data_IF_807830371044
#
_entry.id   IF_807830371044
#
_cell.length_a   1.000
_cell.length_b   1.000
_cell.length_c   1.000
_cell.angle_alpha   90.00
_cell.angle_beta   90.00
_cell.angle_gamma   90.00
#
_symmetry.space_group_name_H-M   'P 1'
#
loop_
_entity.id
_entity.type
_entity.pdbx_description
1 polymer ?
#
# COMPACT_ATOMS: atom_id res chain seq x y z
N UNK A 1 -26.12 51.04 47.48
CA UNK A 1 -24.74 50.16 46.65
C UNK A 1 -25.41 49.64 45.37
N UNK A 2 -25.64 49.99 44.55
CA UNK A 2 -25.49 49.66 43.04
C UNK A 2 -24.26 48.82 42.33
N UNK A 3 -24.44 47.65 42.83
CA UNK A 3 -23.09 47.02 41.20
C UNK A 3 -23.78 46.33 40.48
N UNK A 4 -23.79 47.30 39.19
CA UNK A 4 -24.11 46.43 38.21
C UNK A 4 -23.46 45.64 37.64
N UNK A 5 -23.32 44.22 37.35
CA UNK A 5 -22.48 43.25 36.41
C UNK A 5 -22.44 44.07 34.76
N UNK A 6 -21.51 43.46 34.31
CA UNK A 6 -21.53 43.80 32.72
C UNK A 6 -22.32 42.21 32.30
N UNK A 7 -22.82 42.89 31.15
CA UNK A 7 -23.09 41.34 30.57
C UNK A 7 -22.62 41.61 29.37
N UNK A 8 -21.73 40.21 29.10
CA UNK A 8 -20.65 40.35 28.55
C UNK A 8 -21.77 39.38 27.21
N UNK A 9 -22.41 40.21 26.64
CA UNK A 9 -23.31 38.77 25.15
C UNK A 9 -22.20 38.95 24.21
N UNK A 10 -21.54 38.09 24.11
CA UNK A 10 -20.67 36.68 23.34
C UNK A 10 -21.60 36.81 22.21
N UNK A 11 -21.77 37.53 21.21
CA UNK A 11 -22.48 37.41 20.02
C UNK A 11 -21.56 36.52 18.84
N UNK A 12 -21.91 35.75 18.92
CA UNK A 12 -21.70 34.72 18.02
C UNK A 12 -21.90 35.10 16.74
N UNK A 13 -21.23 35.63 16.18
CA UNK A 13 -22.08 36.24 14.73
C UNK A 13 -21.26 35.52 13.40
N UNK A 14 -22.86 35.19 12.95
CA UNK A 14 -23.26 34.63 11.32
C UNK A 14 -22.08 35.94 10.29
N UNK A 15 -21.39 34.98 9.93
CA UNK A 15 -20.77 35.60 8.75
C UNK A 15 -21.62 36.11 7.86
N UNK A 16 -21.77 37.39 6.86
CA UNK A 16 -22.10 37.99 6.29
C UNK A 16 -22.52 37.19 4.65
N UNK A 17 -23.67 36.62 4.11
CA UNK A 17 -24.30 36.09 3.33
C UNK A 17 -23.23 36.03 2.13
N UNK A 18 -22.63 36.85 1.84
CA UNK A 18 -21.50 37.04 0.59
C UNK A 18 -20.38 36.38 1.03
N UNK A 19 -19.64 36.57 2.48
CA UNK A 19 -18.71 35.81 2.84
C UNK A 19 -18.81 34.31 2.88
N UNK A 20 -20.17 33.94 3.17
CA UNK A 20 -20.42 32.73 3.56
C UNK A 20 -20.70 32.08 1.96
N UNK A 21 -20.89 32.99 0.70
CA UNK A 21 -20.82 32.30 -0.77
C UNK A 21 -19.96 31.93 -0.82
N UNK A 22 -18.52 32.95 -0.36
CA UNK A 22 -17.30 33.24 -1.17
C UNK A 22 -16.44 32.12 -0.38
N UNK A 23 -17.00 31.62 1.01
CA UNK A 23 -16.65 30.45 1.43
C UNK A 23 -16.37 29.64 0.57
N UNK A 24 -18.17 29.26 0.35
CA UNK A 24 -18.40 27.88 -0.13
C UNK A 24 -17.93 27.72 -1.31
N UNK A 25 -17.64 29.17 -2.53
CA UNK A 25 -17.13 28.64 -3.73
C UNK A 25 -15.48 28.16 -3.56
N UNK A 26 -15.11 28.70 -2.51
CA UNK A 26 -13.27 28.48 -2.63
C UNK A 26 -13.46 26.66 -2.09
N UNK A 27 -14.13 26.57 -1.17
CA UNK A 27 -13.87 25.29 -1.03
C UNK A 27 -14.16 23.91 -1.82
N UNK A 28 -15.66 24.60 -2.71
CA UNK A 28 -15.94 23.62 -3.50
C UNK A 28 -14.38 24.02 -4.65
N UNK A 29 -13.97 24.44 -5.09
CA UNK A 29 -12.36 24.67 -6.12
C UNK A 29 -11.75 23.77 -5.70
N UNK A 30 -10.99 24.49 -4.32
CA UNK A 30 -10.03 23.42 -3.74
C UNK A 30 -10.88 21.86 -3.57
N UNK A 31 -11.81 21.46 -3.21
CA UNK A 31 -11.92 19.97 -3.77
C UNK A 31 -11.86 19.77 -5.06
N UNK A 32 -12.43 20.66 -5.91
CA UNK A 32 -12.04 20.43 -7.97
C UNK A 32 -10.40 19.81 -7.74
N UNK A 33 -9.84 21.16 -7.59
CA UNK A 33 -7.88 21.11 -7.52
C UNK A 33 -7.70 19.96 -6.91
N UNK A 34 -8.48 19.43 -5.33
CA UNK A 34 -7.75 18.12 -4.94
C UNK A 34 -8.31 17.08 -5.42
N UNK A 35 -9.30 16.80 -6.16
CA UNK A 35 -9.62 15.61 -7.43
C UNK A 35 -8.75 15.46 -8.09
N UNK A 36 -8.70 16.73 -9.11
CA UNK A 36 -7.70 16.71 -10.11
C UNK A 36 -6.01 16.27 -9.63
N UNK A 37 -5.96 16.89 -8.52
CA UNK A 37 -4.43 16.28 -8.36
C UNK A 37 -4.48 14.74 -8.06
N UNK A 38 -5.49 14.15 -7.47
CA UNK A 38 -5.70 12.70 -7.16
C UNK A 38 -5.41 12.39 -8.57
N UNK A 39 -6.41 12.37 -9.75
CA UNK A 39 -6.72 11.85 -10.38
C UNK A 39 -5.16 11.89 -11.91
N UNK A 40 -3.98 13.37 -11.38
CA UNK A 40 -3.07 13.20 -12.14
C UNK A 40 -2.05 12.54 -11.63
N UNK A 41 -2.41 12.32 -10.16
CA UNK A 41 -0.94 10.85 -9.61
C UNK A 41 -1.42 9.58 -10.23
N UNK A 42 -2.93 9.29 -10.67
CA UNK A 42 -3.22 7.75 -10.84
C UNK A 42 -2.77 7.53 -12.25
N UNK A 43 -2.76 9.09 -13.10
CA UNK A 43 -2.57 9.25 -14.62
C UNK A 43 -1.36 8.62 -14.93
N UNK A 44 -0.43 8.55 -14.05
CA UNK A 44 0.92 8.56 -14.25
C UNK A 44 1.43 7.44 -13.65
N UNK A 45 1.32 6.18 -13.75
CA UNK A 45 2.29 4.96 -13.34
C UNK A 45 3.42 4.70 -13.27
N UNK A 46 3.93 4.18 -12.50
CA UNK A 46 5.56 4.23 -12.53
C UNK A 46 5.67 2.82 -12.15
N UNK A 47 6.82 2.11 -12.79
CA UNK A 47 7.58 0.74 -12.10
C UNK A 47 7.76 0.93 -10.86
N UNK A 48 7.42 0.68 -10.05
CA UNK A 48 7.98 0.02 -8.66
C UNK A 48 8.47 -1.51 -8.41
N UNK A 49 9.73 -0.78 -7.84
CA UNK A 49 10.45 -2.36 -7.16
C UNK A 49 10.69 -1.93 -5.71
N UNK A 50 10.31 -3.38 -5.27
CA UNK A 50 10.30 -2.92 -3.62
C UNK A 50 11.23 -4.13 -3.57
N UNK A 51 11.95 -4.35 -2.61
CA UNK A 51 13.06 -5.20 -1.89
C UNK A 51 12.28 -5.08 -0.28
N UNK A 52 11.64 -6.38 0.02
CA UNK A 52 11.18 -6.85 1.12
C UNK A 52 12.32 -7.10 2.27
N UNK A 53 12.47 -6.58 3.72
CA UNK A 53 13.25 -6.88 4.01
C UNK A 53 12.17 -8.62 5.56
N UNK A 54 12.78 -9.66 4.86
CA UNK A 54 12.42 -10.84 5.35
C UNK A 54 12.96 -11.65 5.96
N UNK A 55 14.50 -11.12 6.44
CA UNK A 55 15.10 -11.69 7.28
C UNK A 55 16.30 -12.32 6.43
N UNK A 56 16.22 -13.35 5.97
CA UNK A 56 17.19 -13.93 5.39
C UNK A 56 16.67 -14.09 3.71
N UNK A 57 17.48 -14.45 2.84
CA UNK A 57 17.61 -14.64 1.61
C UNK A 57 16.72 -13.15 1.02
N UNK A 58 16.36 -14.05 -0.18
CA UNK A 58 15.37 -12.41 -1.22
C UNK A 58 13.87 -12.75 -1.53
N UNK A 59 13.38 -11.31 -0.88
CA UNK A 59 11.78 -11.22 -1.41
C UNK A 59 11.83 -9.67 -2.27
N UNK A 60 11.48 -10.17 -3.48
CA UNK A 60 11.20 -8.93 -4.71
C UNK A 60 9.93 -8.69 -5.62
N UNK A 61 9.39 -7.45 -5.05
CA UNK A 61 7.89 -7.13 -5.62
C UNK A 61 8.71 -6.12 -7.05
N UNK A 62 7.70 -6.74 -7.92
CA UNK A 62 7.87 -5.66 -9.04
C UNK A 62 6.47 -5.45 -9.75
N UNK A 63 6.04 -4.19 -9.52
CA UNK A 63 4.76 -3.88 -10.36
C UNK A 63 5.17 -2.44 -11.09
N UNK A 64 4.73 -3.26 -12.51
CA UNK A 64 4.85 -2.25 -13.62
C UNK A 64 3.55 -1.63 -13.53
N UNK A 65 3.85 -0.22 -14.51
CA UNK A 65 3.04 0.59 -15.09
C UNK A 65 1.83 0.58 -15.69
N UNK A 66 2.03 -1.22 -16.34
CA UNK A 66 0.95 -1.50 -17.31
C UNK A 66 -0.12 -2.68 -16.57
N UNK A 67 0.14 -2.14 -15.03
CA UNK A 67 -0.63 -3.25 -13.84
C UNK A 67 0.17 -4.69 -13.79
N UNK A 68 0.89 -5.08 -14.81
CA UNK A 68 1.77 -6.47 -14.17
C UNK A 68 2.20 -6.59 -13.34
N UNK A 69 2.26 -7.68 -12.59
CA UNK A 69 3.05 -7.92 -11.30
C UNK A 69 3.67 -8.75 -11.53
N UNK A 70 5.17 -9.04 -10.86
CA UNK A 70 6.16 -9.94 -10.54
C UNK A 70 6.61 -9.80 -9.06
N UNK A 71 6.45 -11.56 -8.57
CA UNK A 71 7.31 -11.56 -7.22
C UNK A 71 8.47 -12.52 -7.96
N UNK A 72 9.61 -11.99 -6.94
CA UNK A 72 11.09 -12.68 -7.21
C UNK A 72 10.97 -13.06 -5.88
N UNK A 73 11.10 -14.67 -5.34
CA UNK A 73 11.78 -15.14 -4.22
C UNK A 73 11.04 -14.84 -2.92
N UNK A 74 10.43 -15.53 -1.79
CA UNK A 74 9.41 -15.58 -1.02
C UNK A 74 9.75 -15.25 0.22
N UNK A 75 11.29 -14.96 0.38
CA UNK A 75 12.27 -14.98 1.84
C UNK A 75 12.20 -16.37 2.20
N UNK A 76 12.68 -16.58 3.57
CA UNK A 76 12.40 -17.92 4.45
C UNK A 76 13.43 -17.55 5.45
N UNK A 77 13.26 -18.01 6.84
CA UNK A 77 14.31 -18.62 8.47
C UNK A 77 14.95 -19.53 7.64
N UNK A 78 16.39 -19.71 7.96
CA UNK A 78 16.68 -20.82 8.09
C UNK A 78 16.88 -21.39 9.52
N UNK A 79 16.69 -22.74 9.52
CA UNK A 79 16.30 -23.46 10.58
C UNK A 79 15.81 -24.21 11.06
N UNK A 80 15.49 -25.66 12.19
CA UNK A 80 14.93 -26.57 11.94
C UNK A 80 13.33 -25.67 12.78
N UNK A 81 13.42 -24.83 13.60
CA UNK A 81 11.96 -24.07 14.33
C UNK A 81 11.28 -23.09 13.49
N UNK A 82 11.99 -23.13 12.30
CA UNK A 82 10.84 -22.30 11.55
C UNK A 82 9.62 -22.78 11.13
N UNK A 83 8.70 -22.33 11.40
CA UNK A 83 7.57 -22.53 10.92
C UNK A 83 7.35 -21.92 9.25
N UNK A 84 7.67 -22.88 8.61
CA UNK A 84 7.49 -22.65 6.99
C UNK A 84 6.28 -21.81 6.78
N UNK A 85 6.83 -20.91 6.23
CA UNK A 85 5.59 -19.87 5.56
C UNK A 85 5.38 -18.40 6.60
N UNK A 86 5.99 -17.99 7.87
CA UNK A 86 5.80 -16.64 8.32
C UNK A 86 5.90 -15.84 7.90
N UNK A 87 6.88 -15.67 6.76
CA UNK A 87 7.37 -14.76 6.00
C UNK A 87 6.04 -14.17 4.79
N UNK A 88 5.87 -15.74 4.03
CA UNK A 88 4.80 -15.51 3.06
C UNK A 88 3.78 -14.74 3.62
N UNK A 89 2.99 -14.85 5.01
CA UNK A 89 2.19 -14.72 5.63
C UNK A 89 2.01 -13.24 6.25
N UNK A 90 2.92 -13.26 6.89
CA UNK A 90 2.82 -12.18 7.97
C UNK A 90 4.08 -10.91 6.61
N UNK A 91 4.78 -10.97 6.20
CA UNK A 91 5.35 -9.89 5.26
C UNK A 91 4.96 -9.69 3.70
N UNK A 92 5.02 -11.07 2.83
CA UNK A 92 5.32 -10.87 1.55
C UNK A 92 3.59 -10.38 1.17
N UNK A 93 2.15 -11.22 1.62
CA UNK A 93 1.09 -10.92 1.24
C UNK A 93 0.64 -9.41 1.73
N UNK A 94 0.87 -8.90 3.07
CA UNK A 94 0.87 -7.99 3.15
C UNK A 94 1.32 -6.39 2.43
N UNK A 95 2.71 -6.99 1.91
CA UNK A 95 3.19 -6.01 1.03
C UNK A 95 2.67 -5.64 -0.30
N UNK A 96 2.36 -7.27 -0.78
CA UNK A 96 1.54 -7.42 -1.96
C UNK A 96 0.35 -6.31 -2.12
N UNK A 97 -0.22 -6.66 -0.79
CA UNK A 97 -1.42 -5.98 -1.12
C UNK A 97 -1.73 -3.91 -0.42
N UNK A 98 -0.26 -4.05 -0.10
CA UNK A 98 0.03 -2.69 0.09
C UNK A 98 0.89 -1.79 -1.16
N UNK A 99 0.98 -2.45 -2.07
CA UNK A 99 1.11 -2.24 -3.33
C UNK A 99 -0.11 -2.54 -4.61
N UNK A 100 -1.11 -2.70 -3.65
CA UNK A 100 -2.33 -3.01 -5.20
C UNK A 100 -2.47 -3.89 -5.66
N UNK A 101 -1.32 -4.66 -5.42
CA UNK A 101 -1.84 -6.26 -5.97
C UNK A 101 -2.19 -7.04 -5.88
N UNK A 102 -3.33 -7.60 -6.68
CA UNK A 102 -4.62 -8.69 -6.03
C UNK A 102 -4.67 -10.30 -6.70
N UNK A 103 -3.54 -10.21 -7.43
CA UNK A 103 -2.98 -11.13 -8.51
C UNK A 103 -1.97 -10.98 -9.08
N UNK A 104 -0.80 -11.93 -9.10
CA UNK A 104 0.31 -11.94 -9.30
C UNK A 104 0.86 -12.78 -10.86
N UNK A 105 0.70 -11.85 -11.76
CA UNK A 105 1.59 -12.29 -13.18
C UNK A 105 2.30 -13.46 -13.32
N UNK A 106 3.82 -13.38 -12.55
CA UNK A 106 4.46 -14.35 -12.64
C UNK A 106 4.83 -14.45 -10.98
N UNK A 107 5.62 -15.52 -10.67
CA UNK A 107 6.43 -15.80 -9.36
C UNK A 107 7.76 -17.02 -10.07
N UNK A 108 8.54 -15.58 -9.68
CA UNK A 108 10.08 -16.83 -10.28
C UNK A 108 10.74 -17.08 -8.53
N UNK A 109 10.93 -18.26 -8.57
CA UNK A 109 12.09 -19.09 -7.62
C UNK A 109 13.12 -19.28 -8.23
N UNK A 110 14.34 -18.39 -7.44
CA UNK A 110 15.83 -18.40 -7.92
C UNK A 110 16.28 -19.95 -8.21
N UNK A 111 16.49 -20.03 -6.36
CA UNK A 111 17.27 -21.79 -6.29
C UNK A 111 15.91 -22.62 -5.16
N UNK A 112 16.59 -23.12 -4.69
CA UNK A 112 15.38 -24.22 -3.97
C UNK A 112 16.05 -23.99 -2.23
N UNK A 113 16.44 -23.00 -2.38
CA UNK A 113 16.78 -23.02 -0.54
C UNK A 113 16.07 -22.59 -0.23
N UNK A 114 15.65 -22.84 1.43
CA UNK A 114 14.47 -22.52 2.51
C UNK A 114 14.43 -21.22 2.65
N UNK A 115 15.36 -20.43 2.33
CA UNK A 115 15.59 -18.95 2.67
C UNK A 115 15.49 -18.35 1.36
N UNK A 116 15.33 -18.71 0.17
CA UNK A 116 14.45 -18.25 -1.12
C UNK A 116 12.97 -18.51 -1.13
N UNK A 117 12.65 -19.66 -1.03
CA UNK A 117 11.41 -20.19 -1.24
C UNK A 117 10.48 -20.52 -0.41
N UNK A 118 10.82 -20.46 1.19
CA UNK A 118 10.36 -20.66 2.43
C UNK A 118 8.84 -19.77 2.68
N UNK A 119 8.45 -18.35 1.83
CA UNK A 119 7.42 -18.13 2.25
C UNK A 119 6.64 -17.62 0.65
N UNK A 120 6.83 -18.69 -0.58
CA UNK A 120 6.08 -18.84 -1.84
C UNK A 120 5.04 -19.73 -1.79
N UNK A 121 5.04 -20.55 -0.95
CA UNK A 121 3.64 -21.37 -0.69
C UNK A 121 2.74 -20.72 -0.28
N UNK A 122 2.75 -19.83 0.96
CA UNK A 122 1.47 -19.80 1.29
C UNK A 122 1.17 -18.25 0.64
N UNK A 123 2.24 -17.66 -0.27
CA UNK A 123 1.46 -16.31 -1.43
C UNK A 123 0.93 -17.90 -2.61
N UNK A 124 1.57 -18.48 -2.83
CA UNK A 124 0.37 -19.14 -4.01
C UNK A 124 -0.71 -19.52 -3.54
N UNK A 125 -0.67 -20.08 -2.06
CA UNK A 125 -1.89 -20.58 -1.70
C UNK A 125 -2.73 -19.58 -1.54
N UNK A 126 -2.51 -18.06 -0.93
CA UNK A 126 -3.37 -17.10 -0.52
C UNK A 126 -3.93 -16.21 -2.35
N UNK A 127 -3.04 -16.32 -2.82
CA UNK A 127 -3.18 -15.09 -4.05
C UNK A 127 -3.28 -15.73 -5.25
N UNK A 128 -4.41 -15.82 -6.10
CA UNK A 128 -4.21 -15.77 -7.65
C UNK A 128 -2.89 -15.71 -8.54
N UNK A 129 -1.88 -16.57 -8.91
CA UNK A 129 -0.82 -16.71 -9.49
C UNK A 129 -1.34 -16.91 -11.02
N UNK A 130 -0.54 -16.37 -11.92
CA UNK A 130 -0.90 -17.05 -13.39
C UNK A 130 0.03 -17.62 -14.24
N UNK A 131 1.67 -17.67 -13.64
CA UNK A 131 3.02 -18.25 -13.61
C UNK A 131 3.87 -18.45 -12.91
N UNK A 132 4.46 -19.34 -12.45
CA UNK A 132 5.42 -19.97 -11.76
C UNK A 132 6.67 -20.42 -12.71
N UNK A 133 7.80 -19.68 -12.69
CA UNK A 133 9.45 -20.02 -13.41
C UNK A 133 10.43 -20.85 -11.54
N UNK A 134 10.48 -21.75 -12.37
CA UNK A 134 11.73 -22.01 -11.56
C UNK A 134 13.13 -22.22 -12.20
N UNK A 135 14.31 -22.28 -11.29
CA UNK A 135 15.14 -22.77 -12.05
C UNK A 135 15.36 -24.16 -12.36
N UNK A 136 15.01 -24.66 -12.46
CA UNK A 136 14.88 -26.21 -12.91
C UNK A 136 16.10 -27.07 -11.49
N UNK A 137 16.21 -26.78 -10.85
CA UNK A 137 17.35 -27.09 -9.37
C UNK A 137 16.10 -27.78 -8.50
N UNK A 138 16.56 -29.08 -8.46
CA UNK A 138 15.40 -29.91 -7.45
C UNK A 138 16.36 -30.80 -6.68
#
# INVERSE_FOLDING_TARGET
MNRSFPQIHKRFGWLPPAQTVRIVLALLLAAVVLVWWQAWQSLNPRLTVVFLDVGQGDSIIIHSPTGKSLLIDGGGRSGESSDRGEMGRWVVIPALYRQGIRRIDAVIATHPHDDHIGGLPEVIDEMPVRMILDSGQF
#
